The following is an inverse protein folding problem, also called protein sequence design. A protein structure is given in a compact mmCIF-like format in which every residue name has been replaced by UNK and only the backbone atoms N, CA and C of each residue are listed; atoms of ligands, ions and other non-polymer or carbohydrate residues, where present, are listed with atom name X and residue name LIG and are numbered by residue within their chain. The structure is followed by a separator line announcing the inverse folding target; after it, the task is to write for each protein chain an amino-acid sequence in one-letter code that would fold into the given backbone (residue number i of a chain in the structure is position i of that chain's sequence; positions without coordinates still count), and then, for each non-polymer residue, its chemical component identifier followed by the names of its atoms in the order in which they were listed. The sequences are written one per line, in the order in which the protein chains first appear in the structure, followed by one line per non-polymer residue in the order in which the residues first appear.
data_IF_659722671460
#
_entry.id   IF_659722671460
#
_cell.length_a   1.000
_cell.length_b   1.000
_cell.length_c   1.000
_cell.angle_alpha   90.00
_cell.angle_beta   90.00
_cell.angle_gamma   90.00
#
_symmetry.space_group_name_H-M   'P 1'
#
loop_
_entity.id
_entity.type
_entity.pdbx_description
1 polymer ?
#
# COMPACT_ATOMS: atom_id res chain seq x y z
N UNK A 1 -47.85 9.99 -5.46
CA UNK A 1 -46.65 10.42 -5.04
C UNK A 1 -46.10 9.93 -5.78
N UNK A 2 -45.10 10.85 -6.58
CA UNK A 2 -44.62 10.32 -7.71
C UNK A 2 -43.04 9.42 -7.60
N UNK A 3 -43.08 8.49 -8.51
CA UNK A 3 -42.17 7.48 -8.18
C UNK A 3 -40.72 8.62 -7.73
N UNK A 4 -40.37 9.33 -8.41
CA UNK A 4 -39.11 10.50 -8.04
C UNK A 4 -39.26 11.12 -7.01
N UNK A 5 -40.28 11.15 -5.85
CA UNK A 5 -40.32 11.55 -4.48
C UNK A 5 -40.20 10.14 -3.64
N UNK A 6 -40.88 8.97 -4.54
CA UNK A 6 -40.55 7.75 -3.41
C UNK A 6 -39.13 7.41 -3.58
N UNK A 7 -38.14 7.67 -4.86
CA UNK A 7 -36.67 7.52 -4.65
C UNK A 7 -36.40 8.41 -3.94
N UNK A 8 -36.46 9.71 -3.97
CA UNK A 8 -35.96 10.69 -3.11
C UNK A 8 -35.94 10.28 -1.71
N UNK A 9 -37.18 10.08 -1.22
CA UNK A 9 -37.35 9.82 0.11
C UNK A 9 -36.65 8.09 0.63
N UNK A 10 -36.65 7.45 -0.30
CA UNK A 10 -35.65 6.02 -0.14
C UNK A 10 -34.16 6.58 0.00
N UNK A 11 -33.16 7.36 -1.25
CA UNK A 11 -32.22 7.50 -1.07
C UNK A 11 -31.53 8.60 0.17
N UNK A 12 -32.40 9.74 0.58
CA UNK A 12 -32.43 9.89 1.78
C UNK A 12 -31.92 9.32 3.00
N UNK A 13 -32.93 8.39 3.34
CA UNK A 13 -33.09 7.03 4.27
C UNK A 13 -31.67 6.15 3.95
N UNK A 14 -31.08 6.10 2.95
CA UNK A 14 -30.34 5.44 2.61
C UNK A 14 -29.01 5.72 2.82
N UNK A 15 -28.80 7.58 2.83
CA UNK A 15 -27.44 8.19 3.14
C UNK A 15 -27.78 8.55 4.68
N UNK A 16 -28.80 8.46 5.20
CA UNK A 16 -28.48 8.73 6.60
C UNK A 16 -28.14 7.14 7.15
N UNK A 17 -28.60 6.65 6.80
CA UNK A 17 -28.41 4.44 7.39
C UNK A 17 -27.03 4.30 7.21
N UNK A 18 -26.35 4.66 5.77
CA UNK A 18 -25.13 4.19 4.96
C UNK A 18 -23.98 5.49 6.58
N UNK A 19 -24.66 6.97 6.40
CA UNK A 19 -23.80 7.65 7.17
C UNK A 19 -23.65 7.10 9.02
N UNK A 20 -24.90 7.07 9.37
CA UNK A 20 -24.71 6.73 11.21
C UNK A 20 -24.31 5.14 11.12
N UNK A 21 -24.38 4.12 9.95
CA UNK A 21 -23.73 2.52 10.38
C UNK A 21 -22.57 2.58 10.04
N UNK A 22 -22.07 2.71 8.64
CA UNK A 22 -21.07 2.59 8.20
C UNK A 22 -19.79 3.76 8.52
N UNK A 23 -19.74 5.14 8.73
CA UNK A 23 -19.40 5.84 9.16
C UNK A 23 -17.97 5.45 10.95
N UNK A 24 -19.29 5.07 11.53
CA UNK A 24 -18.66 4.62 12.71
C UNK A 24 -17.74 3.06 12.62
N UNK A 25 -18.70 2.48 11.70
CA UNK A 25 -17.99 1.44 11.72
C UNK A 25 -16.18 1.41 11.37
N UNK A 26 -15.90 2.18 10.30
CA UNK A 26 -14.75 2.80 9.65
C UNK A 26 -14.09 3.41 10.71
N UNK A 27 -14.79 4.29 11.25
CA UNK A 27 -13.95 4.78 12.92
C UNK A 27 -13.64 4.19 13.63
N UNK A 28 -14.39 3.45 14.24
CA UNK A 28 -13.58 2.37 15.06
C UNK A 28 -12.86 0.99 14.44
N UNK A 29 -12.98 0.92 13.61
CA UNK A 29 -11.54 0.11 13.14
C UNK A 29 -10.59 0.81 12.88
N UNK A 30 -10.76 1.94 12.14
CA UNK A 30 -9.34 2.85 11.91
C UNK A 30 -8.75 3.14 13.76
N UNK A 31 -9.88 3.49 14.64
CA UNK A 31 -9.27 3.50 16.53
C UNK A 31 -8.70 2.47 16.87
N UNK A 32 -9.55 1.05 16.75
CA UNK A 32 -9.17 -0.03 16.88
C UNK A 32 -7.69 -0.43 16.48
N UNK A 33 -6.90 -0.63 15.19
CA UNK A 33 -5.94 -0.48 14.76
C UNK A 33 -4.83 0.54 15.35
N UNK A 34 -5.32 1.77 15.79
CA UNK A 34 -4.48 2.75 16.37
C UNK A 34 -4.34 2.30 17.67
N UNK A 35 -5.31 2.02 18.90
CA UNK A 35 -5.60 1.90 20.38
C UNK A 35 -4.51 -0.37 20.03
N UNK A 36 -4.15 -0.79 19.10
CA UNK A 36 -3.36 -2.09 19.05
C UNK A 36 -2.53 -1.88 19.30
N UNK A 37 -1.58 -0.62 18.24
CA UNK A 37 -0.17 -0.04 18.23
C UNK A 37 0.35 0.34 19.91
N UNK A 38 -0.88 1.30 20.65
CA UNK A 38 -0.54 1.68 21.52
C UNK A 38 -0.28 0.78 22.39
N UNK A 39 -1.27 -0.08 22.98
CA UNK A 39 -1.46 -1.47 23.84
C UNK A 39 -0.54 -2.38 23.81
N UNK A 40 0.16 -2.27 22.29
CA UNK A 40 1.60 -3.37 22.14
C UNK A 40 3.01 -2.48 22.93
N UNK A 41 2.79 -1.16 23.02
CA UNK A 41 3.80 -0.88 23.90
C UNK A 41 3.83 -0.76 24.80
N UNK A 42 3.05 -0.72 25.76
CA UNK A 42 2.70 -0.65 27.32
C UNK A 42 2.87 -2.08 27.24
N UNK A 43 2.11 -3.05 27.08
CA UNK A 43 2.28 -4.33 27.30
C UNK A 43 3.94 -4.93 27.14
N UNK A 44 4.59 -4.59 26.44
CA UNK A 44 6.21 -4.78 26.05
C UNK A 44 6.76 -3.92 26.87
N UNK A 45 6.32 -3.32 27.41
CA UNK A 45 7.36 -2.37 28.54
C UNK A 45 7.23 -3.29 30.24
N UNK A 46 5.50 -3.95 30.32
CA UNK A 46 5.70 -4.62 31.35
C UNK A 46 6.62 -5.88 31.75
N UNK A 47 6.41 -6.86 29.96
CA UNK A 47 7.51 -7.71 30.10
C UNK A 47 9.08 -7.40 30.13
N UNK A 48 9.40 -6.81 29.44
CA UNK A 48 10.93 -6.28 29.96
C UNK A 48 11.09 -5.62 31.64
N UNK A 49 10.37 -5.40 32.52
CA UNK A 49 10.54 -4.91 33.46
C UNK A 49 10.66 -6.35 34.18
N UNK A 50 10.09 -7.40 34.21
CA UNK A 50 10.09 -8.55 35.04
C UNK A 50 10.68 -9.61 34.32
N UNK A 51 11.36 -9.86 33.68
CA UNK A 51 12.17 -11.08 33.01
C UNK A 51 13.78 -10.94 33.72
N UNK A 52 14.16 -11.99 33.73
CA UNK A 52 15.55 -12.08 34.09
C UNK A 52 16.53 -12.15 32.90
N UNK A 53 17.64 -11.99 32.83
CA UNK A 53 18.46 -10.95 32.08
C UNK A 53 19.03 -12.09 30.84
N UNK A 54 19.43 -12.80 30.93
CA UNK A 54 19.90 -13.65 29.70
C UNK A 54 18.57 -14.24 28.89
N UNK A 55 17.30 -14.22 29.58
CA UNK A 55 15.86 -14.65 28.62
C UNK A 55 15.57 -13.00 27.79
N UNK A 56 15.66 -11.99 28.82
CA UNK A 56 15.26 -11.22 28.24
C UNK A 56 16.42 -10.36 27.14
N UNK A 57 17.34 -10.57 27.46
CA UNK A 57 18.59 -9.91 26.18
C UNK A 57 18.40 -11.04 24.46
N UNK A 58 18.35 -12.28 24.69
CA UNK A 58 18.48 -13.31 23.65
C UNK A 58 16.79 -13.29 23.21
N UNK A 59 15.95 -13.32 23.62
CA UNK A 59 14.55 -13.39 23.36
C UNK A 59 13.05 -12.72 23.33
N UNK A 60 13.16 -11.87 24.75
CA UNK A 60 12.55 -11.21 24.84
C UNK A 60 12.61 -9.58 24.46
N UNK A 61 13.98 -8.91 23.97
CA UNK A 61 14.57 -7.84 23.23
C UNK A 61 14.26 -7.51 22.02
N UNK A 62 14.84 -8.91 21.50
CA UNK A 62 14.55 -9.49 19.77
C UNK A 62 12.96 -9.71 19.28
N UNK A 63 12.31 -10.19 20.01
CA UNK A 63 10.61 -10.61 19.65
C UNK A 63 10.14 -8.87 19.58
N UNK A 64 10.13 -8.28 21.23
CA UNK A 64 10.10 -6.72 21.10
C UNK A 64 9.99 -5.88 19.78
N UNK A 65 11.02 -5.81 19.53
CA UNK A 65 12.00 -4.96 18.58
C UNK A 65 11.24 -5.46 17.05
N UNK A 66 11.26 -6.64 16.41
CA UNK A 66 10.64 -7.22 15.70
C UNK A 66 9.05 -6.65 15.40
N UNK A 67 8.80 -6.88 16.26
CA UNK A 67 7.10 -6.97 16.55
C UNK A 67 7.06 -4.99 16.84
N UNK A 68 7.50 -4.42 17.33
CA UNK A 68 7.52 -3.09 17.17
C UNK A 68 7.35 -2.24 16.20
N UNK A 69 8.56 -2.69 15.60
CA UNK A 69 9.19 -2.50 13.83
C UNK A 69 7.93 -3.15 13.00
N UNK A 70 7.61 -4.09 12.68
CA UNK A 70 6.12 -4.61 12.31
C UNK A 70 5.13 -3.84 12.27
N UNK A 71 4.60 -2.88 13.54
CA UNK A 71 4.05 -2.15 13.93
C UNK A 71 4.07 -0.76 13.87
N UNK A 72 5.15 -0.54 13.63
CA UNK A 72 5.58 1.06 12.64
C UNK A 72 5.58 0.97 11.71
N UNK A 73 6.26 0.18 10.66
CA UNK A 73 6.18 -0.01 9.61
C UNK A 73 5.74 -0.78 9.15
N UNK A 74 4.84 -1.80 9.04
CA UNK A 74 3.94 -2.90 8.75
C UNK A 74 5.21 -3.53 8.29
N UNK A 75 6.22 -3.86 8.05
CA UNK A 75 7.64 -4.76 7.65
C UNK A 75 7.40 -6.27 8.34
N UNK A 76 7.13 -7.03 7.86
CA UNK A 76 7.44 -8.48 9.11
C UNK A 76 9.24 -8.73 8.55
N UNK A 77 9.78 -8.91 9.74
CA UNK A 77 11.23 -9.06 9.53
C UNK A 77 11.96 -9.46 10.97
N UNK A 78 13.26 -10.13 10.72
CA UNK A 78 14.08 -10.48 12.20
C UNK A 78 14.87 -9.31 12.20
N UNK A 79 15.16 -9.41 13.50
CA UNK A 79 15.76 -8.60 14.30
C UNK A 79 17.21 -8.08 14.21
N UNK A 80 17.85 -8.86 13.22
CA UNK A 80 19.16 -8.72 12.47
C UNK A 80 19.51 -8.40 11.32
N UNK A 81 17.84 -7.98 10.79
CA UNK A 81 17.91 -6.86 9.17
C UNK A 81 17.16 -5.86 9.18
N UNK A 82 16.57 -5.61 10.80
CA UNK A 82 16.37 -4.06 10.99
C UNK A 82 16.90 -3.11 10.60
N UNK A 83 18.46 -3.39 11.23
CA UNK A 83 19.01 -2.13 10.82
C UNK A 83 19.26 -2.10 9.23
N UNK A 84 18.81 -2.98 8.43
CA UNK A 84 19.78 -2.54 6.60
C UNK A 84 18.51 -2.38 6.22
N UNK A 85 17.00 -1.88 7.20
CA UNK A 85 15.75 -1.25 6.15
C UNK A 85 15.76 0.16 7.00
N UNK A 86 16.25 0.57 8.09
CA UNK A 86 16.77 1.67 8.55
C UNK A 86 17.31 2.54 7.44
N UNK A 87 18.65 1.81 7.51
CA UNK A 87 19.76 2.34 6.30
C UNK A 87 19.48 2.74 5.12
N UNK A 88 18.54 1.67 4.78
CA UNK A 88 17.52 2.16 3.21
C UNK A 88 16.69 3.78 3.20
N UNK A 89 16.02 3.59 4.74
CA UNK A 89 15.41 4.62 4.90
C UNK A 89 16.07 5.97 5.02
N UNK A 90 17.71 5.85 6.04
CA UNK A 90 18.13 6.95 5.56
C UNK A 90 18.51 7.46 4.14
N UNK A 91 19.16 6.40 3.44
CA UNK A 91 19.46 6.87 2.28
C UNK A 91 18.59 7.14 1.14
N UNK A 92 17.56 6.83 1.33
CA UNK A 92 16.20 7.50 0.73
C UNK A 92 15.77 8.67 0.87
N UNK A 93 15.94 8.96 2.13
CA UNK A 93 15.78 10.51 2.77
C UNK A 93 14.29 11.02 3.45
N UNK A 94 13.67 12.01 3.65
CA UNK A 94 12.94 12.32 4.50
C UNK A 94 11.10 11.73 3.62
N UNK A 95 11.36 12.77 2.27
CA UNK A 95 10.04 11.99 1.24
C UNK A 95 9.50 10.88 1.10
N UNK A 96 10.20 9.44 1.18
CA UNK A 96 10.20 8.24 1.48
C UNK A 96 9.39 7.30 2.66
N UNK A 97 8.07 7.36 2.60
CA UNK A 97 7.44 6.71 3.90
C UNK A 97 7.22 5.55 3.82
N UNK A 98 7.27 4.66 4.86
CA UNK A 98 7.45 3.20 5.40
C UNK A 98 6.31 2.73 3.87
N UNK A 99 5.30 3.04 3.98
CA UNK A 99 4.53 2.47 3.31
C UNK A 99 4.77 2.23 1.26
N UNK A 100 5.19 3.33 1.14
CA UNK A 100 6.43 3.30 0.18
C UNK A 100 7.30 1.99 -0.37
N UNK A 101 8.10 1.83 1.04
CA UNK A 101 9.15 1.14 1.16
C UNK A 101 8.47 -0.18 1.43
N UNK A 102 7.45 -0.58 2.59
CA UNK A 102 6.51 -1.89 2.48
C UNK A 102 6.31 -2.70 1.17
N UNK A 103 5.61 -2.05 0.58
CA UNK A 103 4.66 -1.98 -1.19
C UNK A 103 6.01 -2.64 -1.77
N UNK A 104 7.22 -1.89 -2.11
CA UNK A 104 8.29 -2.00 -2.42
C UNK A 104 8.98 -3.91 -2.07
N UNK A 105 8.79 -3.89 -0.86
CA UNK A 105 9.40 -5.28 -0.22
C UNK A 105 9.06 -6.56 -1.11
N UNK A 106 8.34 -6.96 -2.20
CA UNK A 106 8.78 -8.06 -2.49
C UNK A 106 9.96 -8.05 -3.80
N UNK A 107 10.40 -7.08 -4.27
CA UNK A 107 11.52 -6.57 -4.80
C UNK A 107 13.20 -6.95 -4.34
N UNK A 108 12.89 -6.49 -3.02
CA UNK A 108 14.11 -6.79 -2.19
C UNK A 108 14.92 -7.67 -2.13
N UNK A 109 16.11 -7.59 -2.06
CA UNK A 109 17.34 -8.57 -1.99
C UNK A 109 18.52 -8.10 -0.95
N UNK A 110 19.09 -9.05 0.07
CA UNK A 110 20.07 -8.72 0.67
C UNK A 110 21.58 -8.77 -0.10
N UNK A 111 22.34 -7.99 -0.06
CA UNK A 111 23.61 -8.10 -0.97
C UNK A 111 24.37 -8.96 0.33
N UNK A 112 25.45 -9.41 -0.10
CA UNK A 112 26.65 -10.26 0.57
C UNK A 112 27.17 -9.28 1.91
N UNK A 113 26.50 -7.60 1.82
CA UNK A 113 26.94 -7.21 2.77
C UNK A 113 25.78 -6.70 4.07
N UNK A 114 24.75 -7.70 3.82
CA UNK A 114 23.48 -7.55 4.39
C UNK A 114 23.23 -6.27 4.13
N UNK A 115 22.95 -5.46 2.63
CA UNK A 115 22.21 -4.19 2.56
C UNK A 115 21.27 -4.74 1.18
N UNK A 116 20.03 -3.77 1.72
CA UNK A 116 18.74 -3.86 1.06
C UNK A 116 19.12 -3.30 -0.61
N UNK A 117 19.45 -4.12 -1.72
CA UNK A 117 19.15 -3.97 -2.98
C UNK A 117 17.69 -4.35 -3.64
N UNK A 118 17.31 -3.50 -4.06
CA UNK A 118 15.84 -3.44 -5.61
C UNK A 118 16.25 -4.06 -6.34
N UNK A 119 15.71 -5.04 -6.91
CA UNK A 119 16.17 -5.81 -8.07
C UNK A 119 15.17 -5.77 -9.21
N UNK A 120 14.95 -5.42 -10.09
CA UNK A 120 13.79 -4.99 -11.03
C UNK A 120 14.28 -5.66 -12.37
N UNK A 121 13.63 -7.30 -13.19
CA UNK A 121 14.26 -8.06 -14.09
C UNK A 121 13.55 -6.72 -15.37
N UNK A 122 14.13 -7.04 -16.23
CA UNK A 122 13.72 -6.51 -17.44
C UNK A 122 11.92 -7.02 -17.90
N UNK A 123 11.72 -8.08 -17.84
CA UNK A 123 10.48 -8.66 -17.76
C UNK A 123 9.86 -8.35 -16.82
N UNK A 124 9.71 -7.81 -15.64
CA UNK A 124 8.96 -7.21 -14.92
C UNK A 124 8.31 -5.73 -15.08
N UNK A 125 9.59 -4.95 -15.97
CA UNK A 125 9.72 -3.48 -16.15
C UNK A 125 8.73 -3.91 -17.88
N UNK A 126 8.39 -4.85 -18.41
CA UNK A 126 7.88 -4.77 -19.66
C UNK A 126 6.20 -4.80 -19.59
N UNK A 127 6.55 -6.01 -18.26
CA UNK A 127 4.85 -6.37 -17.57
C UNK A 127 4.27 -5.13 -17.12
N UNK A 128 4.90 -4.33 -16.30
CA UNK A 128 3.96 -3.48 -15.99
C UNK A 128 3.62 -2.37 -16.78
N UNK A 129 4.76 -2.03 -17.85
CA UNK A 129 4.11 -1.33 -19.14
C UNK A 129 3.19 -1.28 -19.45
N UNK A 130 3.23 -3.18 -19.83
CA UNK A 130 1.86 -3.38 -21.19
C UNK A 130 1.09 -3.66 -19.88
N UNK A 131 0.56 -3.68 -18.62
CA UNK A 131 -0.14 -3.77 -17.84
C UNK A 131 -0.75 -2.55 -17.69
N UNK A 132 -0.13 -1.46 -17.49
CA UNK A 132 -0.65 0.24 -17.68
C UNK A 132 -1.47 0.36 -18.90
N UNK A 133 -1.02 -0.37 -19.67
CA UNK A 133 -2.04 -0.23 -21.52
C UNK A 133 -3.20 -0.88 -20.93
N UNK A 134 -3.13 -2.08 -20.90
CA UNK A 134 -4.28 -2.78 -20.67
C UNK A 134 -5.08 -1.91 -20.04
N UNK A 135 -5.12 -1.77 -18.49
CA UNK A 135 -5.83 -0.57 -17.51
C UNK A 135 -6.17 0.04 -18.04
N UNK A 136 -5.80 0.93 -19.25
CA UNK A 136 -6.23 2.29 -20.30
C UNK A 136 -7.11 1.57 -21.16
N UNK A 137 -7.01 0.68 -21.71
CA UNK A 137 -8.14 -0.03 -22.53
C UNK A 137 -9.04 0.03 -21.53
N UNK A 138 -9.09 -1.20 -20.88
CA UNK A 138 -10.18 -1.52 -20.14
C UNK A 138 -10.94 -0.31 -19.60
N UNK A 139 -10.26 0.53 -18.69
CA UNK A 139 -10.98 2.02 -18.51
C UNK A 139 -11.64 2.62 -19.97
N UNK A 140 -10.99 2.89 -20.80
CA UNK A 140 -11.73 3.29 -21.98
C UNK A 140 -13.01 2.47 -22.34
N UNK A 141 -12.99 1.14 -22.84
CA UNK A 141 -13.92 0.92 -23.26
C UNK A 141 -15.14 0.46 -22.32
N UNK A 142 -14.35 0.99 -20.58
CA UNK A 142 -15.77 1.00 -19.77
C UNK A 142 -16.23 2.54 -20.13
N UNK A 143 -15.99 3.43 -20.25
CA UNK A 143 -16.34 4.75 -20.96
C UNK A 143 -16.78 4.89 -21.89
N UNK A 144 -16.31 4.00 -22.77
CA UNK A 144 -17.03 3.84 -24.22
C UNK A 144 -18.44 3.25 -24.24
N UNK A 145 -18.66 2.31 -23.39
CA UNK A 145 -19.74 1.88 -23.26
C UNK A 145 -20.77 3.08 -22.62
N UNK A 146 -20.56 3.09 -21.40
CA UNK A 146 -21.48 4.50 -20.90
C UNK A 146 -21.03 5.30 -21.79
N UNK A 147 -20.73 6.22 -22.61
CA UNK A 147 -21.12 7.40 -23.35
C UNK A 147 -22.42 6.85 -24.73
N UNK A 148 -22.00 5.39 -25.20
CA UNK A 148 -22.63 4.76 -25.97
C UNK A 148 -24.07 4.86 -25.70
N UNK A 149 -24.47 4.14 -24.58
CA UNK A 149 -25.79 3.90 -23.56
C UNK A 149 -26.51 5.41 -23.24
N UNK A 150 -25.36 6.20 -23.21
CA UNK A 150 -26.19 7.54 -22.59
C UNK A 150 -26.94 8.16 -24.17
N UNK A 151 -26.85 7.75 -24.72
CA UNK A 151 -27.39 8.60 -26.58
C UNK A 151 -28.83 7.34 -26.33
N UNK A 152 -29.25 6.60 -25.57
CA UNK A 152 -30.51 6.08 -25.89
C UNK A 152 -31.32 6.72 -24.87
N UNK A 153 -32.90 6.51 -24.86
CA UNK A 153 -33.72 6.78 -23.90
C UNK A 153 -33.62 5.18 -22.81
N UNK A 154 -33.21 5.47 -22.41
CA UNK A 154 -32.85 4.22 -21.04
C UNK A 154 -34.27 4.64 -19.94
N UNK A 155 -35.34 4.00 -20.47
CA UNK A 155 -36.66 3.86 -18.96
C UNK A 155 -37.14 3.02 -18.45
N UNK A 156 -36.26 1.84 -18.39
CA UNK A 156 -36.63 0.64 -17.16
C UNK A 156 -35.00 0.25 -16.34
N UNK A 157 -35.37 -0.07 -15.49
CA UNK A 157 -34.48 -0.04 -14.35
C UNK A 157 -33.56 -1.34 -15.24
N UNK A 158 -34.52 -2.69 -15.24
CA UNK A 158 -34.01 -3.47 -16.08
C UNK A 158 -32.05 -2.83 -17.25
N UNK A 159 -32.58 -2.27 -17.60
CA UNK A 159 -31.51 -1.32 -18.48
C UNK A 159 -30.42 -0.62 -17.75
N UNK A 160 -31.11 -0.09 -16.86
CA UNK A 160 -29.64 0.42 -16.30
C UNK A 160 -28.90 -0.37 -15.70
N UNK A 161 -29.57 -1.76 -15.11
CA UNK A 161 -28.56 -2.44 -14.35
C UNK A 161 -27.75 -3.09 -15.25
N UNK A 162 -28.10 -3.57 -16.84
CA UNK A 162 -27.55 -4.58 -17.63
C UNK A 162 -26.19 -3.47 -17.93
N UNK A 163 -26.58 -2.03 -18.07
CA UNK A 163 -25.53 -1.17 -18.23
C UNK A 163 -23.96 -1.19 -17.54
N UNK A 164 -24.75 -1.07 -15.84
CA UNK A 164 -23.79 -1.03 -15.02
C UNK A 164 -23.06 -2.73 -14.55
N UNK A 165 -23.71 -3.70 -15.16
CA UNK A 165 -23.29 -4.98 -15.27
C UNK A 165 -22.68 -5.23 -16.44
N UNK A 166 -22.41 -4.59 -17.27
CA UNK A 166 -20.86 -4.60 -18.45
C UNK A 166 -20.21 -3.18 -18.17
N UNK A 167 -20.21 -2.12 -17.84
CA UNK A 167 -19.34 -1.48 -17.63
C UNK A 167 -18.75 -1.24 -16.58
N UNK A 168 -19.18 -1.44 -15.08
CA UNK A 168 -18.56 -2.03 -14.05
C UNK A 168 -17.82 -2.77 -13.76
N UNK A 169 -17.33 -4.06 -14.25
CA UNK A 169 -16.21 -5.06 -14.04
C UNK A 169 -15.41 -4.47 -14.71
N UNK A 170 -15.41 -3.64 -16.14
CA UNK A 170 -14.42 -2.97 -16.63
C UNK A 170 -13.53 -2.20 -15.56
N UNK A 171 -14.39 -1.60 -15.17
CA UNK A 171 -13.37 -0.45 -14.14
C UNK A 171 -12.57 -0.96 -12.85
N UNK A 172 -13.48 -2.06 -12.40
CA UNK A 172 -12.73 -3.38 -11.56
C UNK A 172 -11.56 -3.98 -11.70
N UNK A 173 -11.50 -4.28 -13.09
CA UNK A 173 -10.27 -4.87 -13.42
C UNK A 173 -9.55 -3.95 -13.42
N UNK A 174 -9.69 -2.69 -14.57
CA UNK A 174 -8.84 -1.70 -14.36
C UNK A 174 -7.77 -1.28 -12.90
N UNK A 175 -8.91 -1.15 -12.01
CA UNK A 175 -8.51 -1.18 -10.58
C UNK A 175 -7.40 -2.13 -10.46
N UNK A 176 -8.07 -3.41 -10.59
CA UNK A 176 -7.49 -4.51 -9.72
C UNK A 176 -5.76 -4.56 -10.23
N UNK A 177 -5.64 -4.08 -11.82
CA UNK A 177 -4.35 -3.94 -12.88
C UNK A 177 -3.84 -3.24 -11.88
N UNK A 178 -3.98 -1.78 -11.40
CA UNK A 178 -3.46 -0.49 -11.36
C UNK A 178 -2.61 -0.91 -9.81
N UNK A 179 -3.80 -1.71 -8.59
CA UNK A 179 -3.17 -2.23 -7.68
C UNK A 179 -2.12 -3.22 -7.38
N UNK A 180 -1.97 -4.22 -8.26
CA UNK A 180 -1.19 -5.09 -8.74
C UNK A 180 0.23 -4.58 -9.13
N UNK A 181 0.18 -3.04 -9.59
CA UNK A 181 1.11 -2.82 -10.04
C UNK A 181 2.42 -1.52 -8.95
N UNK A 182 1.08 -1.20 -8.56
CA UNK A 182 1.90 -0.35 -7.44
C UNK A 182 2.89 -0.76 -7.01
N UNK A 183 3.12 -2.44 -6.20
CA UNK A 183 4.66 -2.54 -5.32
C UNK A 183 5.66 -2.36 -6.75
N UNK A 184 5.27 -2.60 -7.82
CA UNK A 184 6.84 -2.44 -9.20
C UNK A 184 7.28 -0.70 -8.96
N UNK A 185 5.61 -0.37 -9.53
CA UNK A 185 5.99 1.08 -9.69
C UNK A 185 6.81 1.67 -8.44
N UNK A 186 6.36 1.40 -7.62
CA UNK A 186 7.04 1.73 -6.23
C UNK A 186 8.24 1.91 -5.83
N UNK A 187 8.85 0.50 -5.98
CA UNK A 187 10.21 -0.46 -5.94
C UNK A 187 10.83 0.28 -7.31
N UNK A 188 10.60 0.38 -8.56
CA UNK A 188 11.48 1.37 -9.63
C UNK A 188 11.76 2.56 -9.29
N UNK A 189 10.43 3.87 -8.34
CA UNK A 189 10.98 4.91 -8.06
C UNK A 189 11.90 4.92 -6.76
N UNK A 190 12.26 3.87 -6.00
CA UNK A 190 13.01 3.58 -5.05
C UNK A 190 14.38 2.93 -5.37
N UNK A 191 14.33 2.00 -6.44
CA UNK A 191 15.77 1.64 -6.98
C UNK A 191 16.55 3.00 -7.94
N UNK A 192 15.70 3.93 -8.63
CA UNK A 192 16.13 5.09 -9.28
C UNK A 192 16.86 5.88 -8.36
N UNK A 193 16.23 5.98 -7.42
CA UNK A 193 17.04 7.30 -5.90
C UNK A 193 18.06 6.98 -5.94
N UNK A 194 18.14 5.58 -5.00
CA UNK A 194 19.58 4.50 -4.55
C UNK A 194 20.39 4.54 -5.39
N UNK A 195 19.93 4.39 -6.84
CA UNK A 195 20.92 4.59 -7.36
C UNK A 195 21.71 6.26 -7.49
N UNK A 196 20.79 7.00 -7.66
CA UNK A 196 21.27 8.06 -7.71
C UNK A 196 22.49 8.56 -6.29
N UNK A 197 21.60 8.04 -5.38
CA UNK A 197 22.89 8.32 -4.12
C UNK A 197 23.73 7.81 -4.22
N UNK A 198 24.08 6.32 -4.67
CA UNK A 198 24.77 5.48 -5.04
C UNK A 198 26.34 6.19 -5.38
N UNK A 199 25.68 6.74 -6.60
CA UNK A 199 26.60 7.34 -7.51
C UNK A 199 26.81 8.88 -6.93
N UNK A 200 26.41 9.52 -5.85
CA UNK A 200 26.85 10.59 -4.90
C UNK A 200 28.07 10.32 -4.14
N UNK A 201 27.63 9.18 -3.70
CA UNK A 201 28.48 8.47 -2.96
C UNK A 201 29.70 8.22 -3.31
N UNK A 202 29.74 7.69 -4.52
CA UNK A 202 31.42 7.56 -5.01
C UNK A 202 31.86 8.54 -5.29
N UNK A 203 31.12 9.48 -6.03
CA UNK A 203 31.85 10.57 -6.36
C UNK A 203 32.41 11.77 -5.29
N UNK A 204 31.86 11.43 -3.73
CA UNK A 204 32.54 12.57 -2.89
C UNK A 204 33.78 11.23 -2.39
N UNK A 205 34.16 10.32 -2.93
CA UNK A 205 34.66 9.62 -2.11
C UNK A 205 36.32 9.80 -2.85
N UNK A 206 36.69 10.91 -3.64
CA UNK A 206 38.22 10.94 -4.27
C UNK A 206 39.49 12.26 -2.64
N UNK A 207 40.47 11.47 -2.71
CA UNK A 207 41.39 12.48 -1.77
C UNK A 207 41.45 11.92 -0.22
N UNK A 208 41.56 10.63 -0.29
CA UNK A 208 42.24 10.05 0.84
C UNK A 208 42.82 9.04 1.29
N UNK A 209 43.29 8.72 -0.11
CA UNK A 209 44.34 7.90 -0.52
C UNK A 209 46.00 8.72 -0.72
N UNK A 210 46.69 9.01 0.38
CA UNK A 210 48.27 9.46 0.10
C UNK A 210 48.35 7.85 0.82
#
# INVERSE_FOLDING_TARGET
MDINSIIQVLASIFTVFISAFIAPFFLNFYMKRKFRKMQYLIDSQNILQNVHNDFKTNFVEPTIAENLFFVMTGIRTNYNTIPAYLKLKDLLGQDYEWLMIRSAKPHFKFDNKGEIEIILSKYTLIYRNFSLVLSFVFSLTGLGILIYFSRFDINTLSEILLIYMLAFPLFIFAFYILSTLTSISRAGILQKRLTVVKMKLTQSEPENKI
#
